data_IF_687298076486
#
_entry.id   IF_687298076486
#
_cell.length_a   1.000
_cell.length_b   1.000
_cell.length_c   1.000
_cell.angle_alpha   90.00
_cell.angle_beta   90.00
_cell.angle_gamma   90.00
#
_symmetry.space_group_name_H-M   'P 1'
#
loop_
_entity.id
_entity.type
_entity.pdbx_description
1 polymer ?
#
# COMPACT_ATOMS: atom_id res chain seq x y z
N UNK A 1 -8.99 3.28 20.03
CA UNK A 1 -7.47 4.05 20.10
C UNK A 1 -6.96 3.38 21.20
N UNK A 2 -6.98 2.25 21.51
CA UNK A 2 -5.94 1.02 22.68
C UNK A 2 -5.82 0.35 21.91
N UNK A 3 -5.11 -0.19 20.79
CA UNK A 3 -4.81 -1.12 20.27
C UNK A 3 -2.98 -0.73 19.91
N UNK A 4 -2.31 0.52 19.86
CA UNK A 4 -0.89 0.66 19.26
C UNK A 4 -0.31 1.15 20.88
N UNK A 5 -0.35 1.46 21.82
CA UNK A 5 0.05 1.53 23.18
C UNK A 5 1.28 0.68 23.75
N UNK A 6 1.36 -0.42 23.52
CA UNK A 6 2.53 -1.34 23.58
C UNK A 6 3.68 -1.11 22.61
N UNK A 7 3.29 -0.80 21.06
CA UNK A 7 4.37 -0.21 20.50
C UNK A 7 5.02 0.88 20.35
N UNK A 8 4.46 1.93 20.97
CA UNK A 8 4.92 3.06 21.24
C UNK A 8 5.85 2.88 22.20
N UNK A 9 5.72 2.30 23.30
CA UNK A 9 7.02 1.82 24.25
C UNK A 9 8.08 1.34 23.87
N UNK A 10 7.74 0.22 22.52
CA UNK A 10 9.47 -0.46 22.49
C UNK A 10 10.37 0.86 21.40
N UNK A 11 9.43 1.86 20.55
CA UNK A 11 10.32 2.71 19.69
C UNK A 11 11.00 4.05 20.42
N UNK A 12 10.86 4.13 21.50
CA UNK A 12 11.25 4.93 22.17
C UNK A 12 12.60 5.08 22.86
N UNK A 13 13.53 4.05 22.69
CA UNK A 13 14.48 3.66 22.72
C UNK A 13 15.64 3.41 21.46
N UNK A 14 14.60 3.27 20.33
CA UNK A 14 14.58 2.62 18.61
C UNK A 14 15.03 4.36 17.86
N UNK A 15 14.44 5.34 18.11
CA UNK A 15 14.34 6.34 17.65
C UNK A 15 14.38 8.14 18.55
N UNK A 16 14.63 9.27 17.94
CA UNK A 16 14.89 10.20 18.59
C UNK A 16 13.12 10.86 18.38
N UNK A 17 13.01 10.70 17.45
CA UNK A 17 11.38 10.99 17.13
C UNK A 17 10.07 10.16 16.92
N UNK A 18 9.63 9.35 18.16
CA UNK A 18 8.58 8.04 17.72
C UNK A 18 7.56 8.53 16.82
N UNK A 19 6.82 9.63 17.14
CA UNK A 19 5.63 10.17 16.79
C UNK A 19 5.92 10.63 15.01
N UNK A 20 6.92 10.88 14.36
CA UNK A 20 7.56 11.50 13.39
C UNK A 20 7.54 9.86 12.38
N UNK A 21 8.12 8.99 12.94
CA UNK A 21 8.40 7.35 12.55
C UNK A 21 6.98 7.05 12.57
N UNK A 22 6.10 6.91 13.40
CA UNK A 22 4.86 6.43 13.08
C UNK A 22 4.26 7.42 12.16
N UNK A 23 3.92 8.64 12.13
CA UNK A 23 3.30 9.19 10.95
C UNK A 23 4.11 8.85 9.60
N UNK A 24 5.26 8.76 8.97
CA UNK A 24 5.70 7.97 8.54
C UNK A 24 5.10 6.51 7.85
N UNK A 25 5.08 5.47 9.31
CA UNK A 25 4.35 4.15 8.78
C UNK A 25 3.48 4.22 8.86
N UNK A 26 2.56 4.94 9.26
CA UNK A 26 1.04 5.56 8.54
C UNK A 26 0.77 5.82 7.56
N UNK A 27 1.79 6.97 6.72
CA UNK A 27 1.66 7.40 5.29
C UNK A 27 1.49 6.10 4.59
N UNK A 28 2.82 5.44 4.93
CA UNK A 28 3.33 4.23 3.44
C UNK A 28 1.95 2.99 3.61
N UNK A 29 1.73 2.51 4.97
CA UNK A 29 0.55 1.53 5.27
C UNK A 29 -0.39 1.89 5.37
N UNK A 30 -1.49 3.10 5.31
CA UNK A 30 -2.64 3.74 5.50
C UNK A 30 -2.80 2.98 6.66
N UNK A 31 -2.24 2.59 7.58
CA UNK A 31 -3.07 2.02 9.06
C UNK A 31 -3.50 0.59 8.85
N UNK A 32 -2.59 0.03 7.56
CA UNK A 32 -3.42 -1.80 7.74
C UNK A 32 -2.53 -2.19 8.45
N UNK A 33 -3.32 -3.21 9.26
CA UNK A 33 -2.07 -3.82 10.34
C UNK A 33 -1.20 -4.64 10.33
N UNK A 34 -1.28 -5.34 9.00
CA UNK A 34 -0.45 -6.36 8.78
C UNK A 34 0.80 -5.28 8.58
N UNK A 35 0.74 -4.62 6.90
CA UNK A 35 1.65 -3.38 6.78
C UNK A 35 2.57 -2.84 7.63
N UNK A 36 1.52 -2.43 8.89
CA UNK A 36 2.04 -1.10 10.01
C UNK A 36 3.02 -2.29 10.86
N UNK A 37 2.66 -3.46 11.02
CA UNK A 37 3.34 -4.32 12.20
C UNK A 37 4.47 -4.68 11.30
N UNK A 38 4.48 -5.22 10.37
CA UNK A 38 5.38 -5.62 9.67
C UNK A 38 6.59 -4.68 9.24
N UNK A 39 6.26 -3.37 9.17
CA UNK A 39 7.10 -2.19 9.10
C UNK A 39 7.65 -1.56 10.33
N UNK A 40 6.53 -1.86 11.88
CA UNK A 40 7.31 -1.41 12.93
C UNK A 40 8.36 -2.64 13.37
N UNK A 41 7.93 -4.09 12.92
CA UNK A 41 9.02 -4.87 13.17
C UNK A 41 10.16 -4.26 13.36
N UNK A 42 10.54 -4.22 12.09
CA UNK A 42 11.67 -3.75 10.91
C UNK A 42 12.31 -2.88 11.44
N UNK A 43 11.48 -2.05 12.17
CA UNK A 43 12.02 -0.76 12.63
C UNK A 43 12.72 -1.11 14.05
N UNK A 44 12.04 -1.95 14.81
CA UNK A 44 12.47 -2.58 15.86
C UNK A 44 13.70 -3.01 15.85
N UNK A 45 13.87 -4.22 15.25
CA UNK A 45 15.01 -5.01 14.48
C UNK A 45 16.57 -4.06 13.87
N UNK A 46 16.00 -3.26 13.36
CA UNK A 46 17.03 -1.75 12.97
C UNK A 46 17.92 -1.32 13.73
N UNK A 47 18.76 -0.55 13.42
CA UNK A 47 19.63 0.50 13.83
C UNK A 47 18.87 1.86 14.39
N UNK A 48 18.83 2.40 15.55
CA UNK A 48 18.84 3.42 16.14
C UNK A 48 18.36 4.95 14.50
N UNK A 49 17.48 5.35 14.99
CA UNK A 49 16.85 6.64 14.02
C UNK A 49 17.31 7.93 14.59
N UNK A 50 18.22 8.69 13.76
CA UNK A 50 18.51 10.29 14.58
C UNK A 50 16.98 11.36 13.65
N UNK A 51 17.18 12.31 14.53
CA UNK A 51 16.33 12.64 14.38
C UNK A 51 16.61 13.55 12.85
N UNK A 52 15.72 13.65 11.64
CA UNK A 52 15.53 14.18 10.58
C UNK A 52 15.81 12.75 8.94
N UNK A 53 16.47 11.86 10.04
CA UNK A 53 16.34 10.46 9.12
C UNK A 53 14.92 9.50 8.59
N UNK A 54 14.15 9.71 9.81
CA UNK A 54 13.04 9.18 9.63
C UNK A 54 12.28 8.68 8.72
N UNK A 55 11.67 9.56 7.72
CA UNK A 55 11.54 9.23 6.51
C UNK A 55 12.14 8.24 5.48
N UNK A 56 13.46 8.78 5.50
CA UNK A 56 14.29 7.83 4.70
C UNK A 56 14.66 6.53 5.17
N UNK A 57 14.39 6.13 6.41
CA UNK A 57 14.72 5.44 6.93
C UNK A 57 13.45 4.42 7.09
N UNK A 58 12.55 4.92 7.02
CA UNK A 58 11.16 4.18 6.84
C UNK A 58 10.44 3.74 5.47
N UNK A 59 10.75 4.40 4.75
CA UNK A 59 11.04 4.72 2.84
C UNK A 59 11.71 3.42 2.46
N UNK A 60 13.18 3.56 3.19
CA UNK A 60 14.26 2.57 3.14
C UNK A 60 13.36 0.59 3.55
N UNK A 61 13.09 0.83 4.60
CA UNK A 61 12.63 -0.50 4.84
C UNK A 61 11.36 -0.63 4.33
N UNK A 62 10.31 0.10 3.69
CA UNK A 62 9.13 -0.50 3.30
C UNK A 62 9.69 -1.02 1.73
N UNK A 63 10.52 -0.20 1.17
CA UNK A 63 11.39 -0.24 -0.08
C UNK A 63 11.69 -2.14 -0.27
N UNK A 64 12.49 -2.51 1.01
CA UNK A 64 13.37 -3.60 1.40
C UNK A 64 12.40 -4.41 1.37
N UNK A 65 11.28 -4.45 2.57
CA UNK A 65 10.85 -5.03 2.90
C UNK A 65 9.38 -6.05 2.19
N UNK A 66 8.73 -4.47 1.77
CA UNK A 66 7.37 -5.11 0.85
C UNK A 66 7.81 -4.99 -0.26
N UNK A 67 8.14 -4.10 -1.06
CA UNK A 67 7.98 -3.71 -2.42
C UNK A 67 9.36 -4.42 -3.18
N UNK A 68 10.31 -4.45 -3.22
CA UNK A 68 11.77 -5.02 -3.69
C UNK A 68 10.85 -6.71 -3.52
N UNK A 69 11.09 -7.58 -4.86
CA UNK A 69 10.71 -8.85 -4.80
C UNK A 69 9.71 -9.21 -3.99
N UNK A 70 8.46 -8.40 -3.75
CA UNK A 70 7.08 -8.18 -2.76
C UNK A 70 6.54 -9.74 -3.37
N UNK A 71 6.75 -10.11 -4.51
CA UNK A 71 5.70 -11.27 -4.71
C UNK A 71 6.15 -12.89 -3.86
N UNK A 72 8.07 -12.87 -3.55
CA UNK A 72 8.17 -14.08 -2.35
C UNK A 72 8.00 -13.25 -1.05
N UNK A 73 8.20 -11.88 -0.79
CA UNK A 73 8.11 -12.04 0.17
C UNK A 73 6.46 -11.38 0.99
N UNK A 74 5.87 -11.63 0.25
CA UNK A 74 4.10 -11.58 0.20
C UNK A 74 3.77 -12.82 1.45
N UNK A 75 4.09 -12.47 2.55
CA UNK A 75 4.01 -13.64 3.60
C UNK A 75 3.50 -12.71 4.94
N UNK A 76 2.00 -13.15 5.33
CA UNK A 76 0.84 -13.99 4.86
C UNK A 76 0.92 -12.86 3.57
N UNK A 77 -0.13 -13.85 2.53
CA UNK A 77 -0.44 -13.00 1.39
C UNK A 77 -1.37 -12.15 1.44
N UNK A 78 -1.18 -10.60 1.29
CA UNK A 78 -2.07 -9.58 0.98
C UNK A 78 -1.92 -9.12 -0.03
N UNK A 79 -0.27 -8.62 -0.83
CA UNK A 79 -0.53 -8.22 -2.34
C UNK A 79 -0.75 -9.09 -3.18
N UNK A 80 -0.38 -10.46 -2.93
CA UNK A 80 -1.35 -11.17 -4.41
C UNK A 80 -2.79 -11.27 -4.55
N UNK A 81 -3.27 -11.08 -3.43
CA UNK A 81 -4.96 -11.18 -3.23
C UNK A 81 -5.25 -9.95 -3.94
N UNK A 82 -4.54 -8.59 -3.73
CA UNK A 82 -4.75 -7.73 -4.03
C UNK A 82 -5.09 -7.91 -5.66
N UNK A 83 -3.32 -8.09 -6.35
CA UNK A 83 -3.18 -9.10 -7.50
C UNK A 83 -4.48 -9.71 -8.20
N UNK A 84 -4.42 -10.76 -7.85
CA UNK A 84 -5.22 -11.26 -8.38
C UNK A 84 -6.86 -11.27 -8.71
N UNK A 85 -7.18 -10.01 -6.96
CA UNK A 85 -8.60 -9.60 -7.28
C UNK A 85 -8.50 -8.32 -8.85
N UNK A 86 -7.58 -7.80 -8.71
CA UNK A 86 -7.39 -6.68 -9.91
C UNK A 86 -7.12 -7.69 -11.78
N UNK A 87 -6.90 -9.07 -11.11
CA UNK A 87 -6.57 -9.61 -12.77
C UNK A 87 -7.94 -10.46 -12.80
N UNK A 88 -8.88 -10.81 -11.69
CA UNK A 88 -9.89 -11.87 -12.25
C UNK A 88 -10.36 -11.66 -13.46
N UNK A 89 -10.53 -12.53 -13.89
CA UNK A 89 -11.27 -12.86 -15.63
C UNK A 89 -12.51 -13.22 -15.25
N UNK A 90 -13.79 -11.88 -14.94
CA UNK A 90 -15.09 -11.74 -14.78
C UNK A 90 -15.58 -11.00 -15.46
N UNK A 91 -15.04 -10.51 -16.61
CA UNK A 91 -15.77 -9.86 -17.92
C UNK A 91 -15.46 -8.56 -17.52
N UNK A 92 -15.13 -8.00 -16.30
CA UNK A 92 -14.20 -6.77 -15.62
C UNK A 92 -13.15 -6.17 -15.39
N UNK A 93 -12.18 -7.62 -15.92
CA UNK A 93 -10.66 -7.02 -15.55
C UNK A 93 -10.33 -5.88 -16.33
N UNK A 94 -10.20 -5.48 -18.12
CA UNK A 94 -10.10 -4.39 -18.46
C UNK A 94 -10.61 -3.00 -18.35
N UNK A 95 -11.75 -3.41 -17.51
CA UNK A 95 -11.90 -1.93 -17.11
C UNK A 95 -11.66 -1.33 -15.73
N UNK A 96 -11.42 -2.54 -14.79
CA UNK A 96 -11.16 -2.37 -13.57
C UNK A 96 -9.44 -1.56 -13.58
N UNK A 97 -8.81 -2.12 -14.86
CA UNK A 97 -7.62 -1.72 -14.69
C UNK A 97 -7.20 -0.44 -15.28
N UNK A 98 -8.14 0.03 -16.38
CA UNK A 98 -8.20 1.61 -16.93
C UNK A 98 -8.73 2.63 -15.91
N UNK A 99 -9.77 1.96 -14.89
CA UNK A 99 -9.98 2.94 -14.06
C UNK A 99 -8.78 2.95 -12.76
N UNK A 100 -8.28 2.37 -12.30
CA UNK A 100 -6.94 1.95 -11.65
C UNK A 100 -5.90 2.20 -12.14
N UNK A 101 -5.91 3.00 -13.46
CA UNK A 101 -4.40 3.97 -14.45
C UNK A 101 -5.10 4.50 -14.43
N UNK A 102 -6.29 5.24 -14.97
CA UNK A 102 -6.92 6.51 -14.38
C UNK A 102 -6.53 7.07 -12.82
N UNK A 103 -6.49 6.74 -11.86
CA UNK A 103 -6.45 6.74 -10.61
C UNK A 103 -5.02 6.91 -10.58
N UNK A 104 -3.92 6.21 -10.81
CA UNK A 104 -2.61 6.40 -11.26
C UNK A 104 -2.09 7.77 -11.63
N UNK A 105 -2.87 8.58 -12.98
CA UNK A 105 -2.20 9.19 -13.40
C UNK A 105 -3.47 11.15 -12.86
N UNK A 106 -4.55 10.43 -12.20
CA UNK A 106 -5.16 11.74 -12.16
C UNK A 106 -5.17 11.79 -10.58
N UNK A 107 -4.72 10.83 -10.06
CA UNK A 107 -4.64 10.40 -8.32
C UNK A 107 -6.25 10.18 -7.42
N UNK A 108 -7.45 10.69 -8.60
CA UNK A 108 -8.81 10.13 -7.95
C UNK A 108 -9.63 10.04 -8.90
N UNK A 109 -10.82 9.17 -9.39
CA UNK A 109 -12.11 9.49 -10.18
C UNK A 109 -13.24 9.63 -9.07
N UNK A 110 -13.92 10.09 -9.49
CA UNK A 110 -15.64 10.36 -8.70
C UNK A 110 -16.03 9.03 -8.58
N UNK A 111 -16.30 8.77 -7.12
CA UNK A 111 -17.10 7.36 -6.80
C UNK A 111 -18.78 7.23 -7.66
N UNK A 112 -18.77 6.76 -8.62
CA UNK A 112 -19.90 6.38 -8.73
C UNK A 112 -20.80 4.91 -8.75
N UNK A 113 -20.25 3.95 -7.86
CA UNK A 113 -21.02 3.03 -7.60
C UNK A 113 -20.86 1.90 -8.75
N UNK A 114 -19.87 1.99 -9.69
CA UNK A 114 -20.42 1.02 -10.63
C UNK A 114 -20.12 -0.27 -10.24
N UNK A 115 -19.98 -1.43 -10.98
CA UNK A 115 -19.70 -3.12 -10.38
C UNK A 115 -18.26 -2.37 -10.42
N UNK A 116 -17.28 -2.61 -11.49
CA UNK A 116 -15.80 -2.15 -11.46
C UNK A 116 -15.47 -1.23 -10.37
N UNK A 117 -16.12 -0.47 -9.94
CA UNK A 117 -15.55 0.51 -9.10
C UNK A 117 -16.01 -0.62 -7.24
N UNK A 118 -17.14 -0.82 -7.29
CA UNK A 118 -17.20 -1.54 -6.18
C UNK A 118 -16.32 -2.97 -5.80
N UNK A 119 -16.01 -3.61 -6.96
CA UNK A 119 -14.96 -4.87 -6.89
C UNK A 119 -13.38 -4.45 -6.95
N UNK A 120 -12.58 -3.02 -7.38
CA UNK A 120 -11.59 -2.24 -6.28
C UNK A 120 -11.43 -1.97 -5.18
N UNK A 121 -12.78 -1.73 -4.97
CA UNK A 121 -12.92 -1.51 -3.34
C UNK A 121 -12.60 -2.70 -2.43
N UNK A 122 -13.12 -3.72 -3.15
CA UNK A 122 -13.35 -4.56 -2.25
C UNK A 122 -11.94 -5.27 -2.46
N UNK A 123 -11.22 -5.45 -3.73
CA UNK A 123 -9.79 -5.59 -3.75
C UNK A 123 -8.81 -5.31 -2.25
N UNK A 124 -9.54 -4.11 -2.01
CA UNK A 124 -8.70 -3.17 -0.51
C UNK A 124 -7.27 -2.46 -1.31
N UNK A 125 -7.16 -2.37 -3.10
CA UNK A 125 -6.39 -1.55 -3.46
C UNK A 125 -6.59 -0.24 -3.56
N UNK A 126 -8.11 0.24 -3.73
CA UNK A 126 -8.81 1.33 -3.49
C UNK A 126 -9.28 1.87 -2.09
N UNK A 127 -9.44 2.67 -1.79
CA UNK A 127 -10.15 3.52 -0.53
C UNK A 127 -11.48 4.74 -1.15
N UNK A 128 -12.55 4.87 -0.79
CA UNK A 128 -13.42 5.78 -1.00
C UNK A 128 -12.83 6.67 0.10
N UNK A 129 -12.76 8.01 -0.16
CA UNK A 129 -12.51 9.26 0.67
C UNK A 129 -13.28 10.85 -0.08
N UNK A 130 -14.51 11.31 0.62
CA UNK A 130 -15.33 12.23 0.13
C UNK A 130 -16.06 11.69 -0.85
N UNK A 131 -16.26 11.01 -1.38
CA UNK A 131 -17.06 10.17 -2.66
C UNK A 131 -15.55 10.27 -3.79
N UNK A 132 -14.36 10.24 -3.64
CA UNK A 132 -13.52 10.01 -4.89
C UNK A 132 -12.59 8.76 -4.47
N UNK A 133 -12.70 8.04 -5.31
CA UNK A 133 -11.95 6.80 -5.37
C UNK A 133 -10.28 7.20 -6.00
N UNK A 134 -9.42 6.42 -4.06
CA UNK A 134 -7.78 6.82 -4.47
C UNK A 134 -7.33 5.41 -4.43
N UNK A 135 -6.16 5.39 -4.30
CA UNK A 135 -5.48 4.09 -4.23
C UNK A 135 -4.74 4.41 -2.41
N UNK A 136 -5.17 3.22 -2.06
CA UNK A 136 -5.42 3.22 -0.79
C UNK A 136 -4.74 3.14 -0.23
N UNK A 137 -2.99 3.26 -0.31
CA UNK A 137 -1.72 3.50 0.11
C UNK A 137 -0.42 3.45 -0.73
N UNK A 138 0.74 4.40 -0.72
CA UNK A 138 1.78 4.45 -1.54
C UNK A 138 2.48 3.18 -2.08
N UNK A 139 2.41 2.21 -1.00
CA UNK A 139 2.75 0.88 -1.35
C UNK A 139 1.67 0.25 -2.52
N UNK A 140 0.95 0.29 -2.55
CA UNK A 140 -0.30 -0.07 -3.31
C UNK A 140 0.47 0.52 -4.91
N UNK A 141 0.31 1.88 -4.80
CA UNK A 141 1.02 3.05 -6.09
C UNK A 141 2.13 2.56 -6.17
N UNK A 142 3.10 2.22 -5.60
CA UNK A 142 4.32 1.56 -6.18
C UNK A 142 4.77 -0.15 -6.71
N UNK A 143 3.81 -0.91 -6.41
CA UNK A 143 3.88 -2.11 -6.43
C UNK A 143 3.16 -1.91 -8.06
N UNK A 144 1.68 -2.05 -7.92
CA UNK A 144 1.07 -2.23 -8.86
C UNK A 144 1.14 -0.09 -9.53
N UNK A 145 2.17 -0.11 -9.91
CA UNK A 145 2.12 0.93 -11.21
C UNK A 145 1.87 1.10 -12.54
N UNK A 146 1.75 2.53 -13.10
CA UNK A 146 1.64 2.33 -14.71
C UNK A 146 2.29 1.69 -15.26
N UNK A 147 3.41 0.95 -15.74
CA UNK A 147 4.05 0.54 -16.21
C UNK A 147 3.85 -1.19 -16.11
N UNK A 148 3.44 -1.26 -14.76
CA UNK A 148 2.55 -2.56 -14.33
C UNK A 148 1.36 -2.90 -15.00
N UNK A 149 0.56 -1.73 -14.38
CA UNK A 149 -0.60 -1.94 -15.55
C UNK A 149 -1.07 -1.72 -16.90
N UNK A 150 -0.20 -1.18 -17.59
CA UNK A 150 0.03 -1.09 -18.87
C UNK A 150 0.62 -2.62 -19.48
N UNK A 151 1.67 -3.04 -19.07
CA UNK A 151 2.12 -4.18 -19.24
C UNK A 151 0.80 -5.39 -19.04
N UNK A 152 0.10 -5.34 -18.18
CA UNK A 152 -1.18 -6.53 -17.76
C UNK A 152 -2.12 -6.39 -19.21
N UNK A 153 -2.27 -4.45 -19.58
CA UNK A 153 -3.25 -4.37 -20.17
C UNK A 153 -3.05 -5.17 -21.62
N UNK A 154 -1.67 -4.82 -22.07
CA UNK A 154 -0.74 -5.04 -22.97
C UNK A 154 -1.02 -6.74 -23.38
N UNK A 155 -0.56 -7.97 -22.42
CA UNK A 155 -0.74 -9.14 -22.52
C UNK A 155 -2.20 -9.55 -22.46
N UNK A 156 -3.28 -8.41 -22.26
CA UNK A 156 -4.73 -9.28 -23.09
C UNK A 156 -5.21 -8.93 -23.73
N UNK A 157 -3.94 -8.27 -25.02
CA UNK A 157 -4.36 -8.07 -26.48
C UNK A 157 -3.92 -8.56 -27.25
N UNK A 158 -2.88 -9.49 -27.02
CA UNK A 158 -2.21 -10.88 -27.53
C UNK A 158 -2.66 -12.04 -27.61
#
# INVERSE_FOLDING_TARGET
MAEAQPLAGGLVEICQNPDRVLEEILHWTAGKPFLTQKICQAIAEGEFIAAGDEAARVAGLVQEKTIKNWESQDVPEHLKIIRDRLLIDDGYKNRRLEIYQTILEKNYVSSDETVEQRQLRLSGALVEREGRLEIANPIYKTIFDLNWVETELANMRS
#
